data_IF_572180414003
#
_entry.id   IF_572180414003
#
_cell.length_a   1.000
_cell.length_b   1.000
_cell.length_c   1.000
_cell.angle_alpha   90.00
_cell.angle_beta   90.00
_cell.angle_gamma   90.00
#
_symmetry.space_group_name_H-M   'P 1'
#
loop_
_entity.id
_entity.type
_entity.pdbx_description
1 polymer ?
#
# COMPACT_ATOMS: atom_id res chain seq x y z
N UNK A 1 -16.03 0.50 -2.23
CA UNK A 1 -15.97 1.66 -2.15
C UNK A 1 -16.62 1.87 -0.45
N UNK A 2 -17.61 1.72 0.23
CA UNK A 2 -18.15 1.67 1.34
C UNK A 2 -17.17 1.09 2.42
N UNK A 3 -16.30 0.02 2.23
CA UNK A 3 -15.64 -0.89 3.23
C UNK A 3 -14.51 0.44 3.66
N UNK A 4 -13.88 1.12 2.18
CA UNK A 4 -13.28 1.46 2.74
C UNK A 4 -12.75 2.99 3.16
N UNK A 5 -14.24 3.48 3.02
CA UNK A 5 -14.94 4.51 3.84
C UNK A 5 -15.06 4.15 5.22
N UNK A 6 -15.39 3.06 5.29
CA UNK A 6 -15.60 3.16 6.75
C UNK A 6 -14.59 2.94 7.92
N UNK A 7 -12.98 2.20 7.14
CA UNK A 7 -11.89 1.98 7.43
C UNK A 7 -11.13 3.37 7.39
N UNK A 8 -11.41 4.57 7.08
CA UNK A 8 -11.07 5.79 7.03
C UNK A 8 -11.80 6.49 8.20
N UNK A 9 -13.06 6.25 8.65
CA UNK A 9 -13.69 6.49 10.15
C UNK A 9 -12.96 6.34 11.35
N UNK A 10 -12.34 4.84 10.95
CA UNK A 10 -11.60 4.39 12.33
C UNK A 10 -10.05 4.41 11.97
N UNK A 11 -9.63 5.50 11.52
CA UNK A 11 -8.32 5.16 11.13
C UNK A 11 -7.98 5.81 12.72
N UNK A 12 -6.27 5.66 12.67
CA UNK A 12 -5.65 6.49 13.85
C UNK A 12 -4.81 7.52 13.19
N UNK A 13 -5.48 8.23 12.97
CA UNK A 13 -4.98 9.95 12.54
C UNK A 13 -3.32 10.20 13.63
N UNK A 14 -2.47 10.05 13.02
CA UNK A 14 -1.18 10.61 13.89
C UNK A 14 -0.75 12.17 13.38
N UNK A 15 -0.54 12.49 12.49
CA UNK A 15 -0.88 13.83 11.91
C UNK A 15 -1.55 14.73 10.44
N UNK A 16 -1.95 15.83 10.85
CA UNK A 16 -2.45 16.59 9.89
C UNK A 16 -2.29 17.80 9.38
N UNK A 17 -1.89 17.80 8.35
CA UNK A 17 -0.96 19.01 7.40
C UNK A 17 -1.88 19.64 6.63
N UNK A 18 -1.99 21.12 6.81
CA UNK A 18 -2.52 21.86 5.59
C UNK A 18 -2.34 23.01 5.19
N UNK A 19 -1.97 23.55 4.07
CA UNK A 19 -1.25 24.42 3.37
C UNK A 19 -1.64 24.49 1.65
N UNK A 20 -1.94 25.62 1.57
CA UNK A 20 -2.58 26.31 0.14
C UNK A 20 -3.63 25.05 -0.78
N UNK A 21 -4.38 24.75 -0.11
CA UNK A 21 -5.78 23.84 -0.39
C UNK A 21 -5.23 22.57 -0.54
N UNK A 22 -3.81 21.77 0.73
CA UNK A 22 -3.09 21.13 0.30
C UNK A 22 -3.51 20.59 1.40
N UNK A 23 -4.52 19.05 1.98
CA UNK A 23 -4.51 18.27 3.23
C UNK A 23 -3.41 16.94 3.08
N UNK A 24 -2.51 17.03 4.07
CA UNK A 24 -1.82 16.24 4.31
C UNK A 24 -2.13 15.19 5.56
N UNK A 25 -2.54 14.09 5.51
CA UNK A 25 -2.61 12.95 6.71
C UNK A 25 -1.99 11.97 6.69
N UNK A 26 -1.50 11.73 7.78
CA UNK A 26 -0.49 10.71 8.10
C UNK A 26 -1.62 9.50 9.25
N UNK A 27 -1.42 8.40 9.12
CA UNK A 27 -2.53 7.52 9.58
C UNK A 27 -2.34 6.03 9.46
N UNK A 28 -2.86 5.44 10.60
CA UNK A 28 -2.74 4.04 10.22
C UNK A 28 -4.04 3.28 10.65
N UNK A 29 -4.07 2.21 9.55
CA UNK A 29 -5.18 1.84 9.77
C UNK A 29 -4.98 0.36 10.55
N UNK A 30 -6.61 -0.29 11.32
CA UNK A 30 -5.94 -1.26 12.17
C UNK A 30 -5.56 -2.62 11.74
N UNK A 31 -5.94 -3.04 10.60
CA UNK A 31 -5.56 -4.21 9.90
C UNK A 31 -4.12 -3.94 9.74
N UNK A 32 -3.66 -3.28 9.33
CA UNK A 32 -2.07 -2.80 8.99
C UNK A 32 -1.24 -3.52 10.11
N UNK A 33 0.33 -3.74 9.64
CA UNK A 33 1.14 -3.78 10.44
C UNK A 33 1.84 -2.64 11.36
N UNK A 34 1.67 -2.92 12.06
CA UNK A 34 1.73 -1.84 13.27
C UNK A 34 2.97 -0.63 13.22
N UNK A 35 3.79 -1.21 12.50
CA UNK A 35 5.22 0.08 11.81
C UNK A 35 4.23 0.39 10.53
N UNK A 36 3.57 -0.03 9.59
CA UNK A 36 3.00 0.58 8.40
C UNK A 36 2.07 1.95 8.82
N UNK A 37 2.28 3.02 8.03
CA UNK A 37 1.32 3.67 8.04
C UNK A 37 1.26 4.27 6.53
N UNK A 38 -0.01 5.09 6.41
CA UNK A 38 -0.18 5.89 4.83
C UNK A 38 -0.36 7.16 5.05
N UNK A 39 -0.39 7.67 3.70
CA UNK A 39 -0.08 8.96 3.98
C UNK A 39 -1.41 9.77 3.06
N UNK A 40 -2.33 10.03 3.00
CA UNK A 40 -3.16 10.55 1.87
C UNK A 40 -2.80 12.21 1.99
N UNK A 41 -3.10 12.58 0.75
CA UNK A 41 -2.70 13.89 0.01
C UNK A 41 -4.29 14.17 -0.34
N UNK A 42 -4.68 15.31 -0.28
CA UNK A 42 -6.02 15.15 -0.95
C UNK A 42 -6.05 17.15 -1.56
N UNK A 43 -6.60 16.96 -2.60
CA UNK A 43 -6.71 18.63 -3.53
C UNK A 43 -7.59 18.75 -4.23
N UNK A 44 -8.56 19.46 -3.94
CA UNK A 44 -9.69 19.61 -4.66
C UNK A 44 -10.87 18.37 -4.75
N UNK A 45 -10.67 17.75 -5.44
CA UNK A 45 -11.67 16.93 -5.76
C UNK A 45 -10.98 15.40 -5.79
N UNK A 46 -9.75 15.47 -6.10
CA UNK A 46 -8.43 14.40 -5.78
C UNK A 46 -7.87 14.19 -4.63
N UNK A 47 -7.34 12.95 -4.48
CA UNK A 47 -6.84 12.41 -2.93
C UNK A 47 -5.73 11.23 -3.60
N UNK A 48 -4.84 11.22 -3.18
CA UNK A 48 -3.92 9.88 -3.40
C UNK A 48 -3.19 9.61 -2.46
N UNK A 49 -3.29 7.88 -1.88
CA UNK A 49 -2.71 7.30 -0.85
C UNK A 49 -1.41 6.69 -1.49
N UNK A 50 -0.25 7.46 -0.48
CA UNK A 50 1.35 7.24 -0.39
C UNK A 50 1.58 5.66 0.52
N UNK A 51 1.84 4.66 0.13
CA UNK A 51 2.47 3.81 0.97
C UNK A 51 4.07 3.30 1.79
N UNK A 52 4.35 4.25 2.81
CA UNK A 52 5.80 4.28 3.17
C UNK A 52 6.20 3.12 3.30
N UNK A 53 5.46 2.21 3.93
CA UNK A 53 6.62 0.66 3.71
C UNK A 53 6.59 0.12 2.82
N UNK A 54 6.27 0.58 1.10
CA UNK A 54 6.44 0.24 0.25
C UNK A 54 7.19 1.20 -0.81
N UNK A 55 7.88 1.87 -0.42
CA UNK A 55 8.94 2.84 -1.46
C UNK A 55 8.15 3.82 -1.61
N UNK A 56 6.83 4.22 -0.91
CA UNK A 56 6.01 5.37 -1.35
C UNK A 56 4.96 4.89 -2.80
N UNK A 57 5.10 3.96 -2.61
CA UNK A 57 4.16 3.45 -3.68
C UNK A 57 2.74 3.37 -3.35
N UNK A 58 2.08 4.50 -4.46
CA UNK A 58 0.96 4.54 -4.73
C UNK A 58 -0.46 3.80 -4.61
N UNK A 59 -1.14 3.38 -3.08
CA UNK A 59 -1.86 2.43 -3.14
C UNK A 59 -3.04 2.70 -3.67
N UNK A 60 -3.67 3.67 -3.38
CA UNK A 60 -5.09 4.24 -4.24
C UNK A 60 -5.55 5.49 -4.65
N UNK A 61 -5.59 6.09 -5.38
CA UNK A 61 -6.32 7.58 -5.97
C UNK A 61 -7.93 7.31 -6.12
N UNK A 62 -8.71 9.16 -5.57
CA UNK A 62 -9.36 9.04 -6.31
C UNK A 62 -9.81 10.16 -6.67
N UNK A 63 -10.63 10.53 -7.76
CA UNK A 63 -11.50 11.41 -8.49
C UNK A 63 -12.87 11.86 -8.16
N UNK A 64 -13.65 12.79 -7.35
CA UNK A 64 -14.45 13.35 -6.79
C UNK A 64 -15.17 11.75 -5.64
N UNK A 65 -14.07 11.29 -5.27
CA UNK A 65 -14.67 9.98 -4.40
C UNK A 65 -14.39 9.03 -4.57
N UNK A 66 -14.34 9.11 -6.16
CA UNK A 66 -14.46 7.31 -6.94
C UNK A 66 -12.67 7.04 -7.10
N UNK A 67 -12.82 5.85 -6.31
CA UNK A 67 -11.53 5.21 -6.62
C UNK A 67 -10.74 5.00 -7.79
N UNK A 68 -9.73 5.40 -8.05
CA UNK A 68 -9.36 4.84 -9.91
C UNK A 68 -8.41 3.41 -10.12
N UNK A 69 -7.76 3.11 -9.21
CA UNK A 69 -7.47 1.98 -9.48
C UNK A 69 -7.86 0.81 -8.18
N UNK A 70 -7.59 -0.50 -9.15
CA UNK A 70 -8.32 -1.95 -8.36
C UNK A 70 -7.62 -1.68 -6.52
N UNK A 71 -8.72 -2.21 -6.12
CA UNK A 71 -8.32 -2.22 -4.08
C UNK A 71 -7.68 -3.61 -3.75
N UNK A 72 -6.67 -4.20 -4.09
CA UNK A 72 -6.61 -5.35 -2.99
C UNK A 72 -7.10 -5.71 -1.91
N UNK A 73 -7.47 -7.00 -2.12
CA UNK A 73 -8.35 -7.54 -0.71
C UNK A 73 -8.03 -8.04 0.48
N UNK A 74 -6.42 -7.69 0.26
CA UNK A 74 -5.66 -7.84 1.97
C UNK A 74 -5.18 -6.48 2.33
N UNK A 75 -4.72 -6.57 3.16
CA UNK A 75 -3.85 -5.81 4.30
C UNK A 75 -2.75 -5.65 3.47
N UNK A 76 -2.25 -4.28 3.91
CA UNK A 76 -0.56 -4.10 4.16
C UNK A 76 0.05 -5.10 4.68
N UNK A 77 1.05 -6.04 3.86
CA UNK A 77 2.25 -6.73 4.15
C UNK A 77 2.92 -6.19 5.41
N UNK A 78 3.59 -7.10 6.02
CA UNK A 78 4.80 -6.38 6.95
C UNK A 78 5.90 -6.82 6.35
N UNK A 79 6.65 -5.88 5.83
CA UNK A 79 7.44 -5.82 5.12
C UNK A 79 8.93 -6.27 5.52
N UNK A 80 8.80 -5.95 7.25
CA UNK A 80 9.88 -6.41 7.95
C UNK A 80 10.00 -7.88 8.15
N UNK A 81 9.16 -8.84 7.96
CA UNK A 81 8.95 -9.98 8.10
C UNK A 81 8.75 -10.82 6.93
N UNK A 82 8.80 -10.15 6.05
CA UNK A 82 8.81 -10.75 4.90
C UNK A 82 10.23 -11.72 4.56
N UNK A 83 9.79 -13.31 3.85
CA UNK A 83 11.16 -14.37 3.70
C UNK A 83 10.83 -14.19 2.00
N UNK A 84 11.70 -13.31 1.29
CA UNK A 84 11.47 -13.23 -0.11
C UNK A 84 11.71 -14.74 -0.93
N UNK A 85 12.35 -15.70 -0.21
CA UNK A 85 12.92 -17.16 -0.97
C UNK A 85 12.02 -17.86 -0.22
N UNK A 86 11.23 -17.50 0.89
CA UNK A 86 10.34 -18.88 1.03
C UNK A 86 9.10 -19.94 0.01
N UNK A 87 8.82 -20.58 0.28
CA UNK A 87 8.30 -21.77 -1.01
C UNK A 87 6.87 -21.41 -0.47
N UNK A 88 6.08 -20.20 -0.02
CA UNK A 88 4.85 -20.35 0.06
C UNK A 88 4.05 -20.12 -1.61
N UNK A 89 4.97 -19.71 -1.88
CA UNK A 89 3.84 -19.20 -3.60
C UNK A 89 4.33 -20.30 -4.31
N UNK A 90 3.80 -20.95 -4.95
CA UNK A 90 3.55 -22.09 -5.84
C UNK A 90 2.99 -21.94 -7.30
N UNK A 91 3.86 -22.15 -8.37
CA UNK A 91 3.30 -22.15 -9.91
C UNK A 91 3.49 -23.24 -10.44
N UNK A 92 2.03 -23.57 -11.15
CA UNK A 92 1.71 -24.84 -11.60
C UNK A 92 1.63 -26.10 -10.67
N UNK A 93 1.45 -25.86 -9.05
CA UNK A 93 1.69 -26.73 -7.85
C UNK A 93 3.43 -27.25 -7.47
N UNK A 94 3.93 -26.58 -8.14
CA UNK A 94 5.08 -26.50 -7.63
C UNK A 94 5.82 -25.24 -6.53
N UNK A 95 6.47 -25.34 -5.63
CA UNK A 95 7.27 -24.42 -5.00
C UNK A 95 8.08 -23.04 -6.16
N UNK A 96 7.93 -22.00 -5.57
CA UNK A 96 8.78 -21.02 -6.51
C UNK A 96 9.52 -20.21 -5.44
N UNK A 97 10.26 -20.75 -4.81
CA UNK A 97 11.19 -19.66 -4.03
C UNK A 97 11.78 -18.18 -5.00
N UNK A 98 11.43 -16.96 -4.46
CA UNK A 98 11.94 -15.76 -5.08
C UNK A 98 10.60 -15.27 -5.61
N UNK A 99 9.51 -15.69 -5.36
CA UNK A 99 8.06 -15.30 -6.10
C UNK A 99 7.32 -14.57 -4.88
N UNK A 100 7.71 -15.00 -3.72
CA UNK A 100 7.31 -14.34 -2.41
C UNK A 100 6.35 -12.68 -2.48
N UNK A 101 7.61 -11.75 -3.80
CA UNK A 101 7.05 -10.68 -3.40
C UNK A 101 5.66 -10.42 -4.11
N UNK A 102 5.46 -11.39 -4.94
CA UNK A 102 4.01 -11.24 -5.70
C UNK A 102 2.88 -11.28 -4.57
N UNK A 103 2.78 -11.53 -3.01
CA UNK A 103 2.21 -11.31 -1.91
C UNK A 103 2.47 -9.52 -1.45
N UNK A 104 3.15 -9.13 -2.27
CA UNK A 104 3.32 -8.11 -1.93
C UNK A 104 2.87 -6.99 -2.88
N UNK A 105 1.92 -7.13 -3.64
CA UNK A 105 1.48 -6.58 -4.60
C UNK A 105 0.15 -6.06 -4.23
N UNK A 106 0.09 -4.74 -3.20
CA UNK A 106 -1.44 -4.41 -2.79
C UNK A 106 -1.43 -2.68 -3.19
N UNK A 107 -0.50 -2.06 -3.98
CA UNK A 107 -0.92 -0.85 -4.36
C UNK A 107 -1.32 -0.87 -6.13
N UNK A 108 -2.07 0.31 -6.55
CA UNK A 108 -2.06 0.24 -7.55
C UNK A 108 -1.39 0.68 -8.69
N UNK A 109 0.06 1.57 -8.32
CA UNK A 109 1.12 1.54 -8.66
C UNK A 109 1.87 0.99 -7.89
N UNK A 110 2.96 0.45 -8.01
CA UNK A 110 4.20 -0.24 -7.23
C UNK A 110 5.24 0.19 -7.72
N UNK A 111 6.29 1.25 -6.84
CA UNK A 111 7.44 1.39 -7.27
C UNK A 111 8.71 0.70 -6.54
N UNK A 112 9.33 0.69 -7.23
CA UNK A 112 10.78 -0.45 -7.00
C UNK A 112 12.13 0.76 -7.07
N UNK A 113 12.92 0.23 -6.14
CA UNK A 113 14.14 0.41 -5.97
C UNK A 113 14.73 0.35 -7.29
N UNK A 114 16.19 1.70 -7.65
CA UNK A 114 16.45 1.59 -8.70
C UNK A 114 17.56 0.44 -8.90
N UNK A 115 17.78 -0.09 -8.49
CA UNK A 115 18.83 -1.29 -8.51
C UNK A 115 18.19 -2.74 -8.13
N UNK A 116 17.03 -2.64 -8.04
CA UNK A 116 15.84 -3.40 -7.45
C UNK A 116 14.60 -3.85 -7.62
N UNK A 117 14.04 -4.19 -9.01
CA UNK A 117 13.35 -4.07 -9.81
C UNK A 117 13.24 -5.79 -10.27
N UNK A 118 11.73 -6.40 -10.35
CA UNK A 118 11.58 -7.80 -10.82
C UNK A 118 12.00 -8.50 -10.13
N UNK A 119 12.09 -9.71 -10.40
CA UNK A 119 12.52 -11.02 -9.64
C UNK A 119 13.77 -10.71 -8.82
N UNK A 120 13.49 -11.32 -7.51
CA UNK A 120 14.70 -11.18 -6.56
C UNK A 120 15.74 -12.35 -7.16
N UNK A 121 17.29 -12.47 -7.47
CA UNK A 121 18.49 -12.82 -7.93
C UNK A 121 19.45 -13.20 -6.85
N UNK A 122 19.87 -14.27 -6.77
CA UNK A 122 21.35 -14.55 -5.83
C UNK A 122 22.29 -13.81 -5.75
#
# INVERSE_FOLDING_TARGET
MEKRYSKVLSMNLQKTIEEDGFSIRIFHLPEDPANANRIKISFDDIAIELLPSKGLSLGQAWVNGKPVFWEAPISLPDTETIDLWSDEVSINGNPAPGFTFLKTLVAGVELYGLNNWGMPVE
#
